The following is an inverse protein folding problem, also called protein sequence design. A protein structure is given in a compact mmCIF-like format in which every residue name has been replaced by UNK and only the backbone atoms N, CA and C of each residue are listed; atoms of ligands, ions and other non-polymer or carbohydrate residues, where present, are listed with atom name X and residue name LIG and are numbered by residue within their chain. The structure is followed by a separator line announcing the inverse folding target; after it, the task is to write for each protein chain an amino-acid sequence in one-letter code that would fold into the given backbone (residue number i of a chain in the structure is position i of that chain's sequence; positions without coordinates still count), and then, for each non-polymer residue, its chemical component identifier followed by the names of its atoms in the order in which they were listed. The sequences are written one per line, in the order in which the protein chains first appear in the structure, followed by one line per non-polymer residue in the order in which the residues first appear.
data_IF_349370254100
#
_entry.id   IF_349370254100
#
_cell.length_a   1.000
_cell.length_b   1.000
_cell.length_c   1.000
_cell.angle_alpha   90.00
_cell.angle_beta   90.00
_cell.angle_gamma   90.00
#
_symmetry.space_group_name_H-M   'P 1'
#
loop_
_entity.id
_entity.type
_entity.pdbx_description
1 polymer ?
#
# COMPACT_ATOMS: atom_id res chain seq x y z
N UNK A 1 34.39 -19.41 -13.86
CA UNK A 1 33.15 -19.90 -13.03
C UNK A 1 31.71 -19.28 -12.48
N UNK A 2 30.93 -18.58 -13.40
CA UNK A 2 30.13 -18.00 -13.30
C UNK A 2 28.74 -18.53 -12.47
N UNK A 3 28.34 -18.07 -11.55
CA UNK A 3 27.30 -18.80 -10.96
C UNK A 3 26.28 -17.35 -10.47
N UNK A 4 25.58 -16.84 -11.45
CA UNK A 4 24.45 -15.44 -12.16
C UNK A 4 23.67 -16.60 -11.50
N UNK A 5 22.61 -16.47 -10.06
CA UNK A 5 21.40 -16.76 -10.19
C UNK A 5 20.99 -16.03 -9.10
N UNK A 6 20.82 -14.85 -9.98
CA UNK A 6 19.66 -13.46 -9.63
C UNK A 6 18.61 -13.93 -10.50
N UNK A 7 17.55 -14.93 -9.00
CA UNK A 7 16.35 -14.67 -9.89
C UNK A 7 15.25 -13.34 -9.03
N UNK A 8 15.37 -12.83 -10.94
CA UNK A 8 14.45 -11.65 -10.66
C UNK A 8 13.06 -12.38 -11.15
N UNK A 9 12.23 -11.81 -10.50
CA UNK A 9 10.17 -11.39 -11.13
C UNK A 9 9.86 -12.77 -10.25
N UNK A 10 9.72 -13.49 -8.35
CA UNK A 10 8.53 -13.61 -8.15
C UNK A 10 7.36 -12.66 -8.21
N UNK A 11 7.25 -11.79 -8.84
CA UNK A 11 5.72 -11.06 -7.88
C UNK A 11 4.55 -11.94 -8.47
N UNK A 12 4.15 -12.33 -7.35
CA UNK A 12 2.49 -12.70 -7.32
C UNK A 12 1.59 -11.60 -7.36
N UNK A 13 0.86 -11.71 -8.62
CA UNK A 13 -0.45 -11.04 -8.58
C UNK A 13 -1.46 -11.68 -7.81
N UNK A 14 -1.74 -11.42 -6.77
CA UNK A 14 -2.99 -11.58 -6.02
C UNK A 14 -3.77 -11.67 -6.99
N UNK A 15 -4.91 -12.94 -7.01
CA UNK A 15 -5.98 -12.68 -8.00
C UNK A 15 -6.98 -12.09 -7.10
N UNK A 16 -7.10 -10.70 -7.28
CA UNK A 16 -8.08 -10.33 -7.36
C UNK A 16 -9.30 -10.85 -8.32
N UNK A 17 -10.19 -11.14 -7.41
CA UNK A 17 -11.20 -11.79 -8.69
C UNK A 17 -11.74 -10.57 -9.44
N UNK A 18 -11.49 -10.36 -10.34
CA UNK A 18 -11.95 -9.16 -11.51
C UNK A 18 -13.64 -9.82 -11.38
N UNK A 19 -13.99 -9.01 -11.22
CA UNK A 19 -15.64 -8.46 -11.31
C UNK A 19 -15.36 -8.50 -12.85
N UNK A 20 -15.65 -9.39 -13.81
CA UNK A 20 -16.14 -8.96 -14.97
C UNK A 20 -16.99 -8.59 -15.03
N UNK A 21 -17.12 -7.30 -15.48
CA UNK A 21 -18.24 -6.67 -15.71
C UNK A 21 -18.11 -7.05 -16.85
N UNK A 22 -19.36 -7.78 -17.28
CA UNK A 22 -19.92 -8.54 -18.43
C UNK A 22 -20.28 -6.73 -19.36
N UNK A 23 -19.34 -6.11 -20.24
CA UNK A 23 -19.74 -4.87 -20.72
C UNK A 23 -20.51 -5.57 -21.80
N UNK A 24 -21.69 -5.78 -21.35
CA UNK A 24 -22.75 -5.49 -22.72
C UNK A 24 -22.68 -4.39 -23.37
N UNK A 25 -21.36 -3.94 -24.47
CA UNK A 25 -21.56 -3.29 -25.61
C UNK A 25 -23.15 -4.05 -26.32
N UNK A 26 -24.26 -2.87 -26.14
CA UNK A 26 -25.45 -2.76 -26.61
C UNK A 26 -24.84 -2.54 -28.27
N UNK A 27 -24.25 -3.70 -29.13
CA UNK A 27 -24.19 -3.61 -30.72
C UNK A 27 -25.27 -3.56 -31.51
N UNK A 28 -25.96 -2.68 -31.97
CA UNK A 28 -26.90 -2.12 -32.32
C UNK A 28 -26.62 -2.91 -34.00
N UNK A 29 -26.82 -4.14 -34.51
CA UNK A 29 -26.93 -4.20 -35.63
C UNK A 29 -27.73 -3.94 -36.83
N UNK A 30 -26.99 -2.63 -37.01
CA UNK A 30 -27.79 -1.48 -38.42
C UNK A 30 -25.92 -1.55 -39.05
N UNK A 31 -26.26 -2.78 -40.43
CA UNK A 31 -25.76 -2.21 -41.49
C UNK A 31 -26.19 -1.25 -41.92
N UNK A 32 -25.41 -0.32 -42.30
CA UNK A 32 -25.78 0.66 -43.65
C UNK A 32 -25.18 0.22 -44.29
N UNK A 33 -25.87 0.06 -45.43
CA UNK A 33 -25.43 -0.01 -47.03
C UNK A 33 -25.03 1.46 -47.52
N UNK A 34 -24.03 1.75 -48.24
CA UNK A 34 -23.75 2.74 -48.30
C UNK A 34 -25.26 3.16 -50.12
N UNK A 35 -25.78 3.79 -49.70
CA UNK A 35 -26.55 4.08 -50.74
C UNK A 35 -26.81 5.70 -50.81
N UNK A 36 -26.50 6.75 -51.85
CA UNK A 36 -26.19 8.06 -51.92
C UNK A 36 -27.68 8.19 -52.42
N UNK A 37 -28.30 9.65 -52.54
CA UNK A 37 -29.21 10.15 -52.81
C UNK A 37 -30.44 9.69 -52.56
N UNK A 38 -30.84 10.78 -51.62
CA UNK A 38 -32.30 11.82 -51.54
C UNK A 38 -32.53 12.38 -50.88
N UNK A 39 -33.11 13.74 -50.36
CA UNK A 39 -33.47 14.59 -49.71
C UNK A 39 -34.40 14.06 -48.40
N UNK A 40 -34.32 14.51 -47.20
CA UNK A 40 -35.45 15.21 -46.34
C UNK A 40 -35.33 14.94 -44.95
N UNK A 41 -35.56 16.02 -44.27
CA UNK A 41 -35.38 16.32 -43.07
C UNK A 41 -36.40 15.84 -42.03
N UNK A 42 -35.58 14.93 -41.20
CA UNK A 42 -36.04 14.01 -40.00
C UNK A 42 -36.36 14.75 -39.29
N UNK A 43 -37.05 15.40 -38.11
CA UNK A 43 -37.05 15.99 -37.29
C UNK A 43 -37.23 14.71 -36.31
N UNK A 44 -35.99 14.29 -35.24
CA UNK A 44 -35.97 13.51 -34.19
C UNK A 44 -37.40 13.72 -33.41
N UNK A 45 -38.42 13.34 -33.28
CA UNK A 45 -39.29 13.20 -32.16
C UNK A 45 -39.03 12.39 -31.09
N UNK A 46 -38.68 13.10 -30.41
CA UNK A 46 -38.73 11.79 -28.97
C UNK A 46 -39.99 11.40 -28.41
N UNK A 47 -40.02 9.91 -29.06
CA UNK A 47 -41.27 9.12 -28.85
C UNK A 47 -41.25 8.33 -27.29
N UNK A 48 -40.60 9.03 -26.26
CA UNK A 48 -40.36 8.51 -24.95
C UNK A 48 -41.58 9.55 -24.33
N UNK A 49 -42.94 8.78 -24.53
CA UNK A 49 -43.96 9.35 -23.44
C UNK A 49 -43.40 9.39 -21.45
N UNK A 50 -42.84 10.44 -21.12
CA UNK A 50 -42.39 10.74 -19.75
C UNK A 50 -43.83 10.26 -18.88
N UNK A 51 -44.04 9.50 -18.34
CA UNK A 51 -44.64 9.34 -16.93
C UNK A 51 -44.90 10.81 -16.09
N UNK A 52 -45.53 11.63 -15.96
CA UNK A 52 -45.63 12.55 -15.17
C UNK A 52 -45.02 12.49 -13.72
N UNK A 53 -44.16 13.03 -13.32
CA UNK A 53 -43.27 12.79 -11.88
C UNK A 53 -43.91 13.44 -11.06
N UNK A 54 -45.30 12.89 -10.51
CA UNK A 54 -46.13 13.22 -9.13
C UNK A 54 -45.27 12.55 -8.13
N UNK A 55 -45.63 12.79 -6.52
CA UNK A 55 -44.77 12.37 -5.66
C UNK A 55 -45.77 10.42 -5.44
N UNK A 56 -46.73 10.24 -6.42
CA UNK A 56 -47.22 9.04 -5.99
C UNK A 56 -46.11 7.81 -6.92
N UNK A 57 -45.91 7.97 -7.46
CA UNK A 57 -44.91 7.13 -8.70
C UNK A 57 -44.31 6.07 -8.07
N UNK A 58 -44.36 4.79 -8.29
CA UNK A 58 -43.39 3.79 -7.35
C UNK A 58 -42.57 4.10 -7.18
N UNK A 59 -41.39 5.03 -7.89
CA UNK A 59 -40.51 5.48 -6.95
C UNK A 59 -40.33 6.34 -5.67
N UNK A 60 -41.71 6.98 -5.12
CA UNK A 60 -41.47 7.90 -4.50
C UNK A 60 -41.97 6.66 -3.40
N UNK A 61 -42.97 5.57 -3.48
CA UNK A 61 -43.37 5.38 -2.73
C UNK A 61 -42.20 4.04 -1.95
N UNK A 62 -41.15 3.54 -2.94
CA UNK A 62 -40.32 2.94 -2.35
C UNK A 62 -39.52 4.11 -1.30
N UNK A 63 -39.17 5.06 -1.65
CA UNK A 63 -38.17 5.75 -1.34
C UNK A 63 -39.22 5.88 0.19
N UNK A 64 -40.45 6.45 0.47
CA UNK A 64 -41.09 6.51 2.05
C UNK A 64 -41.01 5.08 2.58
N UNK A 65 -40.92 3.59 1.78
CA UNK A 65 -41.39 2.87 2.57
C UNK A 65 -39.37 2.65 2.77
N UNK A 66 -38.47 2.82 2.71
CA UNK A 66 -36.87 2.55 3.06
C UNK A 66 -36.82 3.82 3.77
N UNK A 67 -37.45 4.93 3.63
CA UNK A 67 -36.81 6.10 4.95
C UNK A 67 -37.73 5.46 6.36
N UNK A 68 -39.40 4.77 6.22
CA UNK A 68 -39.80 4.14 7.47
C UNK A 68 -38.89 3.06 7.94
N UNK A 69 -38.26 2.38 7.10
CA UNK A 69 -37.26 1.11 6.77
C UNK A 69 -36.10 1.27 7.97
N UNK A 70 -35.41 3.27 7.60
CA UNK A 70 -34.06 3.17 8.20
C UNK A 70 -34.99 3.81 9.46
N UNK A 71 -35.82 4.58 9.57
CA UNK A 71 -36.07 4.94 10.61
C UNK A 71 -36.61 4.12 12.12
N UNK A 72 -37.36 3.13 11.61
CA UNK A 72 -37.65 2.09 12.56
C UNK A 72 -36.37 1.26 12.59
N UNK A 73 -35.54 1.02 11.66
CA UNK A 73 -34.18 0.78 11.97
C UNK A 73 -33.58 1.51 13.50
N UNK A 74 -33.31 2.48 13.35
CA UNK A 74 -32.42 3.07 14.12
C UNK A 74 -33.27 3.46 15.66
N UNK A 75 -34.79 3.07 15.40
CA UNK A 75 -35.52 3.51 16.72
C UNK A 75 -35.76 1.83 17.66
N UNK A 76 -35.75 0.64 16.82
CA UNK A 76 -35.81 -0.45 17.35
C UNK A 76 -34.43 -1.17 17.49
N UNK A 77 -33.40 -1.14 16.60
CA UNK A 77 -32.48 -1.44 16.68
C UNK A 77 -32.10 -1.99 17.73
N UNK A 78 -31.63 -3.49 18.15
CA UNK A 78 -31.21 -3.56 19.36
C UNK A 78 -30.06 -2.60 19.73
N UNK A 79 -29.77 -2.41 21.26
CA UNK A 79 -28.90 -1.49 21.96
C UNK A 79 -27.45 -2.64 21.39
N UNK A 80 -26.25 -1.70 21.05
CA UNK A 80 -25.02 -2.62 20.81
C UNK A 80 -24.25 -3.43 22.09
N UNK A 81 -25.00 -4.36 22.41
CA UNK A 81 -24.76 -5.05 23.56
C UNK A 81 -24.05 -6.12 22.58
N UNK A 82 -22.94 -6.78 23.75
CA UNK A 82 -22.23 -8.00 23.22
C UNK A 82 -23.07 -9.27 23.70
N UNK A 83 -24.07 -9.01 24.22
CA UNK A 83 -24.97 -10.33 24.13
C UNK A 83 -26.06 -10.47 23.06
N UNK A 84 -26.57 -9.77 22.09
CA UNK A 84 -26.69 -10.02 20.57
C UNK A 84 -26.76 -11.47 19.79
N UNK A 85 -27.61 -11.99 19.43
CA UNK A 85 -27.05 -13.61 18.97
C UNK A 85 -26.23 -12.96 17.83
N UNK A 86 -26.47 -11.82 16.85
CA UNK A 86 -25.87 -11.21 16.24
C UNK A 86 -24.06 -10.91 16.43
N UNK A 87 -23.85 -10.45 17.51
CA UNK A 87 -22.74 -10.26 18.11
C UNK A 87 -21.98 -11.19 18.30
N UNK A 88 -22.81 -12.30 18.99
CA UNK A 88 -21.99 -13.41 19.29
C UNK A 88 -21.51 -14.26 18.11
N UNK A 89 -22.46 -14.34 16.78
CA UNK A 89 -22.44 -15.07 15.63
C UNK A 89 -20.79 -14.74 15.05
N UNK A 90 -20.69 -13.55 15.02
CA UNK A 90 -19.73 -12.35 14.45
C UNK A 90 -18.39 -12.13 15.42
N UNK A 91 -18.70 -12.65 16.23
CA UNK A 91 -17.27 -13.00 17.21
C UNK A 91 -16.89 -14.49 16.92
N UNK A 92 -17.74 -15.28 16.65
CA UNK A 92 -17.17 -16.45 16.83
C UNK A 92 -17.16 -16.92 15.20
N UNK A 93 -16.79 -16.20 14.21
CA UNK A 93 -16.58 -15.96 12.63
C UNK A 93 -15.29 -15.22 12.51
N UNK A 94 -15.24 -14.32 13.25
CA UNK A 94 -13.73 -13.67 13.22
C UNK A 94 -12.76 -13.48 14.04
N UNK A 95 -11.46 -13.37 13.53
CA UNK A 95 -10.46 -13.73 14.49
C UNK A 95 -10.54 -12.78 16.17
N UNK A 96 -9.65 -13.63 16.70
CA UNK A 96 -9.65 -12.88 18.06
C UNK A 96 -9.05 -11.70 18.24
N UNK A 97 -9.40 -10.83 18.95
CA UNK A 97 -8.64 -9.36 19.17
C UNK A 97 -7.15 -9.75 19.23
N UNK A 98 -6.60 -10.83 20.62
CA UNK A 98 -5.28 -11.23 20.79
C UNK A 98 -4.49 -11.58 20.06
N UNK A 99 -5.01 -12.27 18.46
CA UNK A 99 -4.10 -12.48 17.30
C UNK A 99 -3.74 -11.26 16.98
N UNK A 100 -4.54 -10.10 16.82
CA UNK A 100 -4.48 -8.96 16.45
C UNK A 100 -3.39 -7.79 17.12
N UNK A 101 -3.53 -7.64 18.72
CA UNK A 101 -2.95 -7.33 19.52
C UNK A 101 -1.27 -8.05 19.53
N UNK A 102 -0.84 -9.50 19.54
CA UNK A 102 0.45 -9.99 19.15
C UNK A 102 1.41 -9.46 17.59
N UNK A 103 0.28 -9.66 16.69
CA UNK A 103 0.42 -9.03 15.66
C UNK A 103 1.16 -8.14 15.37
N UNK A 104 0.22 -6.98 15.89
CA UNK A 104 0.74 -5.97 16.04
C UNK A 104 1.83 -5.18 16.95
N UNK A 105 1.98 -6.05 17.93
CA UNK A 105 3.42 -6.02 18.59
C UNK A 105 5.17 -6.62 18.19
N UNK A 106 4.63 -7.93 16.88
CA UNK A 106 5.39 -8.32 16.84
C UNK A 106 5.70 -7.13 15.56
N UNK A 107 5.05 -6.12 14.68
CA UNK A 107 5.22 -5.44 13.82
C UNK A 107 6.08 -4.55 14.32
N UNK A 108 5.76 -3.74 15.58
CA UNK A 108 6.53 -2.86 16.43
C UNK A 108 7.98 -3.11 16.61
N UNK A 109 7.89 -4.35 17.05
CA UNK A 109 9.63 -4.72 17.24
C UNK A 109 10.18 -5.06 16.10
N UNK A 110 9.38 -5.21 15.11
CA UNK A 110 10.26 -5.85 13.74
C UNK A 110 10.37 -4.30 13.30
N UNK A 111 9.59 -3.19 13.31
CA UNK A 111 9.89 -1.85 12.96
C UNK A 111 11.03 -1.11 13.54
N UNK A 112 11.06 -1.58 15.04
CA UNK A 112 12.22 -1.14 16.00
C UNK A 112 13.51 -1.48 15.58
N UNK A 113 13.22 -2.45 14.99
CA UNK A 113 14.82 -3.14 14.72
C UNK A 113 15.37 -2.94 13.31
N UNK A 114 14.40 -3.15 12.21
CA UNK A 114 14.30 -2.04 11.24
C UNK A 114 14.95 -1.13 11.17
N UNK A 115 14.84 -0.07 12.55
CA UNK A 115 14.94 1.71 12.06
C UNK A 115 16.74 1.19 12.95
N UNK A 116 16.84 0.43 14.03
CA UNK A 116 17.75 0.43 14.24
C UNK A 116 19.15 -0.35 13.80
N UNK A 117 19.11 -1.15 12.90
CA UNK A 117 19.56 -1.58 11.75
C UNK A 117 19.69 -0.11 10.11
N UNK A 118 19.14 0.57 10.18
CA UNK A 118 19.29 1.43 9.03
C UNK A 118 20.08 2.30 9.83
N UNK A 119 19.86 3.30 11.37
CA UNK A 119 20.73 3.86 11.49
C UNK A 119 22.46 3.51 11.95
N UNK A 120 22.77 2.05 12.45
CA UNK A 120 23.75 1.25 12.24
C UNK A 120 24.37 1.47 10.78
N UNK A 121 23.74 1.15 9.44
CA UNK A 121 24.23 1.05 8.08
C UNK A 121 24.62 2.68 8.08
N UNK A 122 23.93 3.70 8.20
CA UNK A 122 23.36 5.22 7.94
C UNK A 122 24.84 5.83 8.89
N UNK A 123 25.53 4.84 9.96
CA UNK A 123 26.20 6.06 10.57
C UNK A 123 27.67 4.90 10.62
N UNK A 124 27.75 3.91 9.56
CA UNK A 124 28.82 3.47 9.46
C UNK A 124 29.63 3.92 8.17
N UNK A 125 30.83 4.60 8.73
CA UNK A 125 32.14 5.95 7.90
C UNK A 125 32.99 4.53 7.50
N UNK A 126 33.36 4.66 6.25
CA UNK A 126 34.46 3.83 5.95
C UNK A 126 35.96 4.39 6.89
N UNK A 127 36.97 3.74 6.98
CA UNK A 127 37.74 4.10 8.18
C UNK A 127 38.53 4.91 6.98
N UNK A 128 38.81 5.79 7.69
CA UNK A 128 39.73 7.09 7.13
C UNK A 128 40.96 6.78 6.86
N UNK A 129 41.14 6.98 5.71
CA UNK A 129 42.78 6.58 4.82
C UNK A 129 43.41 7.76 4.82
N UNK A 130 44.48 7.72 5.08
CA UNK A 130 45.50 8.84 4.66
C UNK A 130 46.28 8.24 3.44
N UNK A 131 46.82 8.86 2.67
CA UNK A 131 47.52 8.84 1.63
C UNK A 131 49.00 9.03 2.10
N UNK A 132 50.08 8.51 2.71
CA UNK A 132 51.79 9.19 2.60
C UNK A 132 52.20 8.37 1.32
N UNK A 133 53.20 9.36 1.04
CA UNK A 133 54.42 8.45 0.08
C UNK A 133 55.36 7.71 0.81
N UNK A 134 55.50 7.68 2.54
CA UNK A 134 56.10 6.83 3.04
C UNK A 134 55.58 6.64 4.38
N UNK A 135 55.11 5.41 4.33
CA UNK A 135 54.62 4.95 5.62
C UNK A 135 55.05 4.36 6.56
N UNK A 136 56.32 4.56 6.56
CA UNK A 136 57.66 3.76 7.50
C UNK A 136 58.27 4.94 8.00
N UNK A 137 57.41 6.23 7.99
CA UNK A 137 57.97 7.30 8.90
C UNK A 137 56.93 7.49 9.95
N UNK A 138 56.02 6.16 10.27
CA UNK A 138 54.86 6.33 11.76
C UNK A 138 55.97 5.60 12.81
N UNK A 139 56.75 4.47 12.14
CA UNK A 139 57.54 3.50 13.43
C UNK A 139 59.23 4.79 13.59
N UNK A 140 59.19 5.53 12.71
CA UNK A 140 60.18 6.62 12.71
C UNK A 140 60.10 7.98 13.61
N UNK A 141 60.54 7.72 14.27
CA UNK A 141 60.27 8.64 15.90
C UNK A 141 61.47 8.98 16.51
N UNK A 142 62.16 10.06 16.71
CA UNK A 142 62.88 10.01 18.09
C UNK A 142 62.54 10.11 19.25
N UNK A 143 62.56 9.58 20.41
CA UNK A 143 62.54 9.16 21.63
C UNK A 143 63.07 11.00 22.78
N UNK A 144 64.01 11.76 22.09
CA UNK A 144 64.07 12.97 23.04
C UNK A 144 63.58 13.97 22.14
N UNK A 145 62.51 13.70 20.90
CA UNK A 145 62.35 15.24 20.79
C UNK A 145 60.62 15.19 20.39
N UNK A 146 60.13 14.67 21.66
CA UNK A 146 58.62 14.39 21.58
C UNK A 146 58.43 15.57 23.04
N UNK A 147 57.69 16.67 22.76
CA UNK A 147 56.79 17.97 23.43
C UNK A 147 56.67 17.50 24.90
N UNK A 148 57.23 17.82 25.84
CA UNK A 148 56.37 17.44 27.37
C UNK A 148 54.74 17.10 27.58
N UNK A 149 54.61 16.31 27.82
CA UNK A 149 53.41 15.95 27.81
C UNK A 149 52.20 15.16 26.89
N UNK A 150 52.85 15.19 25.63
CA UNK A 150 52.41 14.21 24.68
C UNK A 150 52.98 13.20 23.76
N UNK A 151 52.27 12.16 24.26
CA UNK A 151 52.81 10.74 23.24
C UNK A 151 51.86 10.69 22.41
N UNK A 152 51.82 10.52 21.35
CA UNK A 152 51.34 9.87 20.43
C UNK A 152 51.61 8.07 20.22
N UNK A 153 50.59 7.64 20.32
CA UNK A 153 50.79 6.26 20.26
C UNK A 153 50.02 5.78 18.87
N UNK A 154 51.21 5.68 17.89
CA UNK A 154 50.52 4.82 16.72
C UNK A 154 50.07 3.24 16.26
N UNK A 155 49.71 2.61 17.52
CA UNK A 155 49.19 1.62 17.83
C UNK A 155 48.16 0.69 17.02
N UNK A 156 47.46 2.26 16.69
CA UNK A 156 45.93 1.88 15.90
C UNK A 156 46.00 2.28 14.57
N UNK A 157 47.23 2.28 14.26
CA UNK A 157 47.32 2.87 12.98
C UNK A 157 48.27 1.94 11.50
N UNK A 158 46.78 0.98 10.90
CA UNK A 158 47.33 -0.40 10.06
C UNK A 158 47.97 0.55 8.47
N UNK A 159 49.64 0.27 8.17
CA UNK A 159 49.69 0.41 6.35
C UNK A 159 48.76 -1.14 5.85
N UNK A 160 47.74 -0.16 5.12
CA UNK A 160 47.05 -0.61 3.77
C UNK A 160 47.83 -1.98 3.16
N UNK A 161 47.88 -3.15 3.13
CA UNK A 161 48.30 -3.67 1.73
C UNK A 161 47.51 -3.88 1.01
N UNK A 162 47.80 -4.00 -0.51
CA UNK A 162 46.96 -4.33 -1.43
C UNK A 162 46.12 -5.71 -1.14
#
# INVERSE_FOLDING_TARGET
MSVARAAGAVLRPTQRAGISLVQRRAASSHAHEDHHDDHHHEEYHDSNVYEPEVFNTPFWRRVVVAGVGIVAFYKFAPEPTEDTLIAKYIKSTMTQPEFWKDTAFKHLVLSAQGSDETLLVADAKPPVVHRYRFPQRFEQFSPHSNPVGIKLTVDDVVVKRD
#
